data_IF_449826426320
#
_entry.id   IF_449826426320
#
_cell.length_a   1.000
_cell.length_b   1.000
_cell.length_c   1.000
_cell.angle_alpha   90.00
_cell.angle_beta   90.00
_cell.angle_gamma   90.00
#
_symmetry.space_group_name_H-M   'P 1'
#
loop_
_entity.id
_entity.type
_entity.pdbx_description
1 polymer ?
#
# COMPACT_ATOMS: atom_id res chain seq x y z
N UNK A 1 -22.85 -10.53 19.00
CA UNK A 1 -21.58 -10.96 17.72
C UNK A 1 -20.82 -9.70 17.64
N UNK A 2 -19.60 -9.68 16.93
CA UNK A 2 -19.00 -9.01 16.54
C UNK A 2 -18.82 -7.80 15.14
N UNK A 3 -19.44 -6.43 15.56
CA UNK A 3 -19.60 -5.96 14.42
C UNK A 3 -18.31 -5.43 13.46
N UNK A 4 -17.93 -5.65 12.02
CA UNK A 4 -17.28 -4.86 11.45
C UNK A 4 -17.35 -4.00 10.43
N UNK A 5 -16.71 -2.91 11.01
CA UNK A 5 -16.70 -1.47 9.45
C UNK A 5 -15.87 -1.93 8.94
N UNK A 6 -16.37 -1.83 7.56
CA UNK A 6 -15.24 -1.76 6.04
C UNK A 6 -14.89 -3.39 5.78
N UNK A 7 -15.49 -3.45 4.51
CA UNK A 7 -15.28 -5.05 3.65
C UNK A 7 -13.76 -4.75 2.97
N UNK A 8 -13.01 -4.10 3.18
CA UNK A 8 -11.84 -4.27 2.90
C UNK A 8 -10.66 -5.23 3.01
N UNK A 9 -9.50 -5.83 2.97
CA UNK A 9 -9.00 -6.68 3.25
C UNK A 9 -8.38 -6.79 4.86
N UNK A 10 -7.99 -5.56 5.36
CA UNK A 10 -8.46 -5.32 7.19
C UNK A 10 -9.65 -6.19 7.73
N UNK A 11 -10.62 -5.96 7.32
CA UNK A 11 -12.22 -6.55 8.07
C UNK A 11 -12.37 -7.53 7.59
N UNK A 12 -12.12 -8.11 6.45
CA UNK A 12 -11.73 -9.16 5.59
C UNK A 12 -11.48 -10.16 6.23
N UNK A 13 -10.07 -10.00 6.77
CA UNK A 13 -9.23 -10.93 7.66
C UNK A 13 -9.40 -10.49 9.25
N UNK A 14 -9.86 -9.95 9.72
CA UNK A 14 -10.27 -9.59 11.03
C UNK A 14 -11.71 -10.53 10.89
N UNK A 15 -12.85 -10.67 10.53
CA UNK A 15 -13.47 -11.53 10.28
C UNK A 15 -13.42 -12.80 9.72
N UNK A 16 -12.36 -13.26 9.17
CA UNK A 16 -11.86 -15.09 9.11
C UNK A 16 -11.30 -15.35 10.72
N UNK A 17 -10.64 -13.97 10.87
CA UNK A 17 -10.18 -14.71 11.88
C UNK A 17 -10.75 -14.90 13.33
N UNK A 18 -11.69 -14.27 13.49
CA UNK A 18 -12.51 -13.71 14.68
C UNK A 18 -13.70 -15.12 14.27
N UNK A 19 -14.16 -15.53 13.18
CA UNK A 19 -14.92 -16.54 13.10
C UNK A 19 -14.20 -18.21 13.18
N UNK A 20 -13.01 -17.89 12.97
CA UNK A 20 -12.02 -19.22 13.06
C UNK A 20 -11.91 -19.50 14.32
N UNK A 21 -12.41 -18.34 15.75
CA UNK A 21 -12.11 -18.53 17.08
C UNK A 21 -13.32 -18.68 18.11
N UNK A 22 -14.67 -18.95 16.71
CA UNK A 22 -15.41 -19.60 17.20
C UNK A 22 -17.03 -18.40 17.36
N UNK A 23 -16.90 -16.85 16.92
CA UNK A 23 -17.02 -15.84 17.48
C UNK A 23 -18.11 -15.45 16.48
N UNK A 24 -19.31 -14.99 16.23
CA UNK A 24 -20.44 -14.91 15.56
C UNK A 24 -20.00 -12.89 14.74
N UNK A 25 -19.68 -12.86 13.13
CA UNK A 25 -19.59 -11.74 13.27
C UNK A 25 -20.18 -11.25 11.99
N UNK A 26 -20.20 -10.31 11.57
CA UNK A 26 -21.17 -9.08 10.80
C UNK A 26 -20.07 -8.11 10.31
N UNK A 27 -19.75 -8.42 8.85
CA UNK A 27 -19.11 -7.12 8.37
C UNK A 27 -20.62 -6.18 7.72
N UNK A 28 -20.16 -4.81 7.86
CA UNK A 28 -20.79 -4.19 7.28
C UNK A 28 -19.90 -3.21 6.11
N UNK A 29 -20.07 -3.27 4.46
CA UNK A 29 -19.67 -2.10 3.50
C UNK A 29 -20.26 -1.25 3.17
N UNK A 30 -19.85 0.09 2.94
CA UNK A 30 -20.82 1.03 2.67
C UNK A 30 -21.42 1.21 1.08
N UNK A 31 -19.81 0.50 0.02
CA UNK A 31 -20.10 0.24 -1.44
C UNK A 31 -20.79 -0.88 -1.40
N UNK A 32 -20.82 -1.19 -3.10
CA UNK A 32 -21.55 -2.74 -3.86
C UNK A 32 -20.48 -3.51 -3.66
N UNK A 33 -19.21 -2.80 -3.65
CA UNK A 33 -17.71 -3.93 -3.98
C UNK A 33 -16.92 -3.72 -2.68
N UNK A 34 -16.07 -5.20 -2.82
CA UNK A 34 -15.28 -5.61 -1.61
C UNK A 34 -13.98 -5.43 -1.94
N UNK A 35 -13.16 -5.34 -0.61
CA UNK A 35 -11.55 -5.57 -0.90
C UNK A 35 -10.79 -3.98 -0.93
N UNK A 36 -11.77 -3.16 -0.94
CA UNK A 36 -11.20 -1.88 -0.97
C UNK A 36 -10.10 -1.36 -1.46
N UNK A 37 -9.22 -0.92 -1.35
CA UNK A 37 -7.63 -0.21 -2.13
C UNK A 37 -7.39 -1.55 -3.25
N UNK A 38 -7.96 -2.96 -2.75
CA UNK A 38 -7.34 -4.13 -3.65
C UNK A 38 -8.57 -4.22 -4.75
N UNK A 39 -9.19 -3.21 -4.83
CA UNK A 39 -10.15 -3.07 -5.84
C UNK A 39 -9.53 -3.19 -7.51
N UNK A 40 -10.37 -3.59 -8.61
CA UNK A 40 -9.85 -4.15 -9.52
C UNK A 40 -10.55 -3.89 -10.87
N UNK A 41 -10.65 -4.05 -12.24
CA UNK A 41 -11.05 -3.75 -13.58
C UNK A 41 -10.94 -4.79 -14.11
N UNK A 42 -12.35 -5.25 -14.69
CA UNK A 42 -12.37 -6.14 -15.44
C UNK A 42 -11.52 -5.80 -16.74
N UNK A 43 -10.61 -7.14 -17.31
CA UNK A 43 -9.99 -7.09 -18.67
C UNK A 43 -10.63 -8.56 -19.74
N UNK A 44 -10.04 -8.13 -20.77
CA UNK A 44 -10.86 -9.63 -21.47
C UNK A 44 -9.65 -11.42 -21.14
N UNK A 45 -9.03 -10.93 -19.80
CA UNK A 45 -8.63 -12.00 -19.11
C UNK A 45 -8.82 -11.86 -17.90
N UNK A 46 -7.38 -11.94 -17.00
CA UNK A 46 -7.44 -11.32 -15.71
C UNK A 46 -8.12 -10.30 -15.53
N UNK A 47 -8.70 -10.01 -13.54
CA UNK A 47 -9.04 -8.73 -13.42
C UNK A 47 -7.55 -8.20 -13.21
N UNK A 48 -7.82 -6.42 -13.23
CA UNK A 48 -6.46 -5.88 -13.14
C UNK A 48 -6.40 -4.87 -11.91
N UNK A 49 -5.89 -4.71 -11.12
CA UNK A 49 -5.91 -4.04 -9.82
C UNK A 49 -6.10 -2.31 -10.42
N UNK A 50 -6.94 -1.48 -9.28
CA UNK A 50 -7.11 -0.03 -10.15
C UNK A 50 -5.96 0.77 -9.39
N UNK A 51 -5.18 0.28 -8.36
CA UNK A 51 -3.86 1.05 -7.81
C UNK A 51 -2.83 -0.50 -8.18
N UNK A 52 -1.35 -0.35 -8.34
CA UNK A 52 -0.97 -1.05 -8.79
C UNK A 52 0.08 -1.52 -7.36
N UNK A 53 -0.23 -3.06 -7.46
CA UNK A 53 0.23 -3.87 -6.02
C UNK A 53 1.06 -4.95 -6.70
N UNK A 54 1.77 -5.13 -5.94
CA UNK A 54 2.96 -6.78 -5.65
C UNK A 54 3.19 -7.17 -4.25
N UNK A 55 3.43 -8.04 -4.23
CA UNK A 55 3.84 -8.87 -3.12
C UNK A 55 5.48 -8.37 -2.90
N UNK A 56 5.92 -8.48 -1.33
CA UNK A 56 7.19 -8.61 -0.89
C UNK A 56 7.55 -10.18 -0.23
N UNK A 57 8.79 -10.91 -0.67
CA UNK A 57 9.01 -12.05 0.36
C UNK A 57 8.92 -11.93 1.09
N UNK A 58 9.33 -10.33 2.54
CA UNK A 58 8.99 -10.53 3.40
C UNK A 58 7.59 -10.40 4.23
N UNK A 59 6.25 -10.18 3.13
CA UNK A 59 5.22 -10.32 3.13
C UNK A 59 4.33 -11.82 3.42
N UNK A 60 5.31 -12.38 4.49
CA UNK A 60 4.89 -13.81 4.75
C UNK A 60 3.02 -14.06 5.35
N UNK A 61 2.32 -12.93 5.80
CA UNK A 61 1.00 -13.21 6.56
C UNK A 61 0.34 -13.26 5.68
N UNK A 62 0.14 -12.13 4.25
CA UNK A 62 -0.62 -12.73 3.48
C UNK A 62 -0.44 -13.88 2.55
N UNK A 63 0.61 -14.50 2.38
CA UNK A 63 1.33 -15.51 1.90
C UNK A 63 0.66 -16.70 2.40
N UNK A 64 0.96 -16.62 4.05
CA UNK A 64 0.16 -17.81 4.65
C UNK A 64 -1.65 -17.76 4.94
N UNK A 65 -1.77 -16.25 4.94
CA UNK A 65 -3.39 -16.48 4.84
C UNK A 65 -4.01 -16.95 3.46
N UNK A 66 -3.42 -16.83 2.50
CA UNK A 66 -3.65 -17.29 0.76
C UNK A 66 -3.44 -19.01 1.04
N UNK A 67 -2.26 -19.54 1.62
CA UNK A 67 -2.28 -21.06 1.43
C UNK A 67 -3.55 -21.77 2.75
N UNK A 68 -4.12 -20.59 4.11
CA UNK A 68 -4.82 -21.37 4.69
C UNK A 68 -6.64 -21.40 4.26
N UNK A 69 -6.72 -20.50 2.91
CA UNK A 69 -7.84 -19.89 2.51
C UNK A 69 -7.81 -20.58 0.76
N UNK A 70 -6.89 -21.59 0.44
CA UNK A 70 -6.79 -22.69 -0.74
C UNK A 70 -6.04 -22.11 -1.76
N UNK A 71 -5.81 -20.79 -1.53
CA UNK A 71 -5.17 -19.80 -3.20
C UNK A 71 -3.72 -19.54 -3.04
N UNK A 72 -3.34 -20.13 -1.74
CA UNK A 72 -1.39 -20.07 -1.90
C UNK A 72 -0.73 -20.61 -2.89
N UNK A 73 -1.26 -21.66 -3.60
CA UNK A 73 -0.46 -22.21 -5.27
C UNK A 73 -0.54 -21.31 -6.40
N UNK A 74 -1.15 -20.32 -6.00
CA UNK A 74 -1.49 -19.25 -6.84
C UNK A 74 -0.84 -18.13 -6.98
N UNK A 75 0.43 -18.02 -5.80
CA UNK A 75 1.15 -16.88 -6.00
C UNK A 75 2.58 -17.59 -5.92
N UNK A 76 2.85 -16.43 -7.70
CA UNK A 76 4.30 -16.84 -8.41
C UNK A 76 4.56 -15.80 -8.51
N UNK A 77 6.00 -15.90 -7.91
CA UNK A 77 7.51 -15.18 -7.43
C UNK A 77 8.09 -15.05 -8.73
N UNK A 78 7.80 -13.26 -9.32
CA UNK A 78 8.17 -12.70 -10.83
C UNK A 78 9.65 -12.08 -10.51
N UNK A 79 10.38 -12.21 -11.52
CA UNK A 79 11.20 -10.78 -12.02
C UNK A 79 10.52 -9.76 -12.39
N UNK A 80 10.57 -8.11 -11.73
CA UNK A 80 10.25 -7.44 -11.65
C UNK A 80 11.18 -6.48 -12.39
N UNK A 81 11.45 -6.02 -13.67
CA UNK A 81 12.86 -5.22 -13.96
C UNK A 81 11.90 -3.75 -13.74
N UNK A 82 13.61 -2.95 -12.97
CA UNK A 82 13.51 -1.44 -12.81
C UNK A 82 14.45 -0.56 -13.31
N UNK A 83 14.32 0.66 -14.19
CA UNK A 83 14.90 1.44 -15.04
C UNK A 83 14.74 2.44 -14.28
N UNK A 84 15.06 3.84 -14.68
CA UNK A 84 15.12 4.92 -14.22
C UNK A 84 15.21 5.93 -15.55
N UNK A 85 14.28 6.67 -15.82
CA UNK A 85 14.23 7.93 -17.06
C UNK A 85 14.76 8.89 -16.84
N UNK A 86 15.94 9.41 -16.84
CA UNK A 86 16.74 10.51 -17.13
C UNK A 86 16.84 11.08 -18.49
N UNK A 87 17.02 12.10 -18.80
CA UNK A 87 17.34 13.24 -20.13
C UNK A 87 16.98 12.19 -21.27
N UNK A 88 16.02 11.66 -21.64
CA UNK A 88 15.32 11.46 -22.69
C UNK A 88 15.76 9.79 -22.45
N UNK A 89 16.24 9.36 -21.45
CA UNK A 89 16.93 7.58 -21.88
C UNK A 89 16.42 7.13 -20.93
N UNK A 90 16.06 5.49 -21.28
CA UNK A 90 15.87 4.45 -19.80
C UNK A 90 16.95 3.95 -19.45
N UNK A 91 17.42 3.95 -17.93
CA UNK A 91 18.50 3.26 -17.43
C UNK A 91 17.94 1.88 -16.72
N UNK A 92 18.34 0.33 -17.15
CA UNK A 92 17.99 -0.56 -16.53
C UNK A 92 18.75 -0.37 -15.01
N UNK A 93 18.03 -0.74 -13.77
CA UNK A 93 18.51 -0.52 -12.41
C UNK A 93 18.44 -2.25 -12.07
N UNK A 94 18.59 -3.42 -12.53
CA UNK A 94 18.39 -4.25 -11.95
C UNK A 94 19.41 -5.44 -11.68
N UNK A 95 20.87 -4.97 -12.34
CA UNK A 95 22.02 -5.53 -12.06
C UNK A 95 22.92 -4.26 -11.80
N UNK A 96 24.30 -5.23 -10.45
CA UNK A 96 25.20 -4.31 -10.20
C UNK A 96 26.15 -3.72 -11.60
N UNK A 97 25.88 -4.25 -12.67
CA UNK A 97 26.66 -3.69 -13.61
C UNK A 97 25.87 -2.49 -14.81
N UNK A 98 24.80 -2.80 -14.55
CA UNK A 98 23.75 -1.71 -14.96
C UNK A 98 23.38 -0.93 -13.74
N UNK A 99 23.75 -0.58 -12.68
CA UNK A 99 23.44 0.46 -11.55
C UNK A 99 25.29 1.10 -11.79
N UNK A 100 26.10 0.05 -11.76
CA UNK A 100 27.64 1.18 -12.11
C UNK A 100 27.48 2.11 -13.67
N UNK A 101 26.83 1.27 -14.14
CA UNK A 101 26.61 2.08 -15.47
C UNK A 101 25.99 3.36 -15.92
N UNK A 102 24.95 3.24 -14.39
CA UNK A 102 23.86 4.85 -14.33
C UNK A 102 24.98 6.06 -14.40
N UNK A 103 25.00 7.31 -15.22
CA UNK A 103 26.25 7.82 -15.59
C UNK A 103 26.40 9.01 -14.54
N UNK A 104 24.88 9.52 -13.76
CA UNK A 104 24.52 10.42 -12.83
C UNK A 104 25.37 10.11 -11.22
N UNK A 105 26.06 8.76 -11.19
CA UNK A 105 26.59 8.51 -10.28
C UNK A 105 28.07 7.98 -10.15
N UNK A 106 29.17 8.06 -9.45
CA UNK A 106 30.66 8.14 -9.33
C UNK A 106 30.54 6.63 -9.01
N UNK A 107 31.35 5.80 -9.33
CA UNK A 107 31.80 4.78 -8.76
C UNK A 107 31.92 4.57 -7.52
N UNK A 108 32.18 5.56 -6.69
CA UNK A 108 32.59 5.64 -5.19
C UNK A 108 30.84 5.96 -4.57
N UNK A 109 29.76 6.61 -5.29
CA UNK A 109 28.42 6.68 -5.17
C UNK A 109 27.53 5.72 -5.32
N UNK A 110 27.96 5.23 -6.36
CA UNK A 110 27.29 3.51 -6.68
C UNK A 110 27.78 3.02 -5.36
N UNK A 111 28.72 2.51 -5.14
CA UNK A 111 29.54 1.50 -4.06
C UNK A 111 28.64 2.22 -2.67
N UNK A 112 28.68 3.31 -2.42
CA UNK A 112 27.80 3.87 -1.20
C UNK A 112 26.62 3.67 -1.22
N UNK A 113 25.66 3.87 -2.19
CA UNK A 113 24.58 3.35 -2.58
C UNK A 113 24.33 1.94 -2.46
N UNK A 114 25.47 1.16 -3.43
CA UNK A 114 25.44 -0.56 -3.18
C UNK A 114 25.04 -1.23 -1.16
N UNK A 115 26.32 -0.18 -0.57
CA UNK A 115 26.50 -0.51 0.87
C UNK A 115 25.43 -0.34 1.59
N UNK A 116 24.14 1.03 1.31
CA UNK A 116 23.23 0.72 1.84
C UNK A 116 21.86 -0.33 1.55
N UNK A 117 22.01 -0.20 0.47
CA UNK A 117 20.96 -1.37 -0.16
C UNK A 117 21.59 -3.01 0.36
N UNK A 118 22.59 -3.21 0.83
CA UNK A 118 22.90 -4.49 1.24
C UNK A 118 23.05 -4.06 2.64
N UNK A 119 22.90 -2.95 3.87
CA UNK A 119 22.32 -3.26 5.05
C UNK A 119 24.10 -2.93 5.62
N UNK A 120 24.91 -2.41 4.94
CA UNK A 120 26.14 -2.09 5.78
C UNK A 120 26.35 -0.55 5.79
N UNK A 121 26.49 -0.19 7.07
CA UNK A 121 26.63 1.15 7.19
C UNK A 121 28.63 1.19 7.81
N UNK A 122 29.08 2.24 7.33
CA UNK A 122 30.71 1.59 6.95
C UNK A 122 31.27 3.73 7.76
N UNK A 123 30.30 4.54 8.28
CA UNK A 123 30.52 5.68 8.69
C UNK A 123 31.77 5.96 9.79
N UNK A 124 31.60 4.39 10.40
CA UNK A 124 32.00 4.43 12.40
C UNK A 124 33.47 3.78 11.58
N UNK A 125 33.97 3.97 10.39
CA UNK A 125 35.47 3.33 10.49
C UNK A 125 35.46 1.53 10.28
N UNK A 126 34.62 1.21 10.56
CA UNK A 126 34.44 -0.64 10.83
C UNK A 126 33.04 -0.62 10.11
N UNK A 127 32.99 -1.38 9.37
CA UNK A 127 31.40 -2.03 8.85
C UNK A 127 30.65 -2.85 10.15
N UNK A 128 29.25 -2.11 9.58
CA UNK A 128 28.41 -2.71 10.64
C UNK A 128 27.20 -3.20 9.98
N UNK A 129 26.71 -4.09 9.97
CA UNK A 129 25.54 -4.86 8.97
C UNK A 129 24.29 -5.01 9.86
N UNK A 130 24.05 -4.13 11.73
CA UNK A 130 22.84 -4.53 12.45
C UNK A 130 22.70 -2.87 12.59
N UNK A 131 23.22 -2.18 12.29
CA UNK A 131 22.99 -0.66 12.20
C UNK A 131 21.43 -0.28 11.68
N UNK A 132 20.65 -0.61 10.84
CA UNK A 132 19.35 -0.61 9.94
C UNK A 132 18.63 -1.78 10.36
N UNK A 133 18.69 -2.53 11.54
CA UNK A 133 18.06 -3.72 11.61
C UNK A 133 16.37 -3.29 12.81
N UNK A 134 17.02 -2.14 13.48
CA UNK A 134 15.61 -1.47 14.24
C UNK A 134 15.48 -0.26 13.36
N UNK A 135 14.40 -0.32 11.89
CA UNK A 135 13.91 1.07 11.38
C UNK A 135 13.14 2.42 12.48
N UNK A 136 12.79 2.02 13.83
CA UNK A 136 12.58 3.14 14.64
C UNK A 136 13.81 3.81 14.76
N UNK A 137 14.27 3.25 15.09
CA UNK A 137 15.77 4.20 15.58
C UNK A 137 15.77 4.98 14.21
N UNK A 138 15.46 5.38 13.23
CA UNK A 138 15.42 5.87 12.38
C UNK A 138 14.26 7.14 11.91
N UNK A 139 13.14 7.10 12.78
CA UNK A 139 11.69 7.68 12.60
C UNK A 139 12.26 9.25 12.97
N UNK A 140 12.92 9.82 13.64
CA UNK A 140 12.85 11.21 13.56
C UNK A 140 14.07 11.73 12.49
N UNK A 141 14.56 10.91 11.85
CA UNK A 141 15.58 11.44 11.14
C UNK A 141 15.64 11.78 9.95
N UNK A 142 15.51 13.09 9.34
CA UNK A 142 15.12 13.18 7.89
C UNK A 142 15.81 12.57 7.02
N UNK A 143 14.72 11.76 5.98
CA UNK A 143 15.70 11.02 4.88
C UNK A 143 16.54 11.79 3.90
N UNK A 144 16.70 12.92 3.87
CA UNK A 144 17.30 13.76 3.08
C UNK A 144 19.19 14.19 3.91
N UNK A 145 18.96 14.17 5.21
CA UNK A 145 19.91 14.22 5.79
C UNK A 145 20.43 12.48 5.92
N UNK A 146 19.42 11.90 5.92
CA UNK A 146 20.41 9.96 6.46
C UNK A 146 21.22 9.69 4.97
N UNK A 147 20.03 10.03 3.87
CA UNK A 147 20.77 9.66 2.49
C UNK A 147 22.32 10.72 2.61
N UNK A 148 22.59 11.74 2.35
CA UNK A 148 23.65 12.73 2.56
C UNK A 148 24.46 11.68 3.36
N UNK A 149 24.06 11.34 4.65
CA UNK A 149 24.97 10.97 5.97
C UNK A 149 25.86 9.40 5.32
N UNK A 150 24.71 8.71 4.49
CA UNK A 150 24.87 7.00 5.03
C UNK A 150 25.43 7.08 3.15
N UNK A 151 25.27 7.66 2.24
CA UNK A 151 26.00 7.71 1.48
C UNK A 151 26.78 8.42 0.75
N UNK A 152 26.74 9.83 -0.33
CA UNK A 152 26.58 11.20 -0.54
C UNK A 152 25.55 11.75 -1.06
N UNK A 153 26.17 13.27 -1.29
CA UNK A 153 25.36 14.37 -1.33
C UNK A 153 24.79 14.03 -3.09
N UNK A 154 25.12 13.22 -4.15
CA UNK A 154 25.01 13.27 -5.43
C UNK A 154 24.14 11.90 -5.23
N UNK A 155 24.43 11.19 -4.72
CA UNK A 155 23.56 9.81 -4.20
C UNK A 155 21.78 10.40 -4.25
N UNK A 156 21.74 11.35 -2.82
CA UNK A 156 20.24 11.88 -3.10
C UNK A 156 20.16 12.82 -4.07
N UNK A 157 20.65 14.08 -4.71
CA UNK A 157 20.67 14.72 -5.65
C UNK A 157 19.91 13.67 -7.25
N UNK A 158 20.66 13.22 -7.33
CA UNK A 158 20.59 12.69 -8.73
C UNK A 158 20.09 11.13 -8.46
N UNK A 159 19.49 10.38 -7.66
CA UNK A 159 18.67 9.03 -7.58
C UNK A 159 17.17 9.13 -6.27
N UNK A 160 17.85 9.73 -4.92
CA UNK A 160 16.59 9.48 -3.90
C UNK A 160 15.87 11.01 -4.03
N UNK A 161 16.28 11.93 -4.37
CA UNK A 161 15.63 13.27 -4.17
C UNK A 161 14.48 13.40 -5.67
N UNK A 162 14.84 13.12 -6.97
CA UNK A 162 13.42 12.84 -7.52
C UNK A 162 12.41 11.76 -7.28
N UNK A 163 12.97 10.34 -7.14
CA UNK A 163 11.97 9.68 -6.31
C UNK A 163 10.99 10.33 -5.39
N UNK A 164 11.64 10.99 -4.20
CA UNK A 164 10.81 11.78 -3.51
C UNK A 164 10.01 13.01 -3.90
N UNK A 165 10.67 13.88 -4.80
CA UNK A 165 9.74 14.65 -5.60
C UNK A 165 8.25 13.60 -5.93
N UNK A 166 8.65 12.91 -6.70
CA UNK A 166 7.51 11.86 -7.58
C UNK A 166 6.71 11.33 -6.29
N UNK A 167 6.78 11.12 -5.55
CA UNK A 167 5.75 10.59 -3.87
C UNK A 167 5.86 11.34 -3.28
N UNK A 168 5.98 12.40 -2.60
CA UNK A 168 5.41 13.33 -1.71
C UNK A 168 5.41 14.85 -2.21
N UNK A 169 6.16 15.23 -2.91
CA UNK A 169 6.28 16.10 -3.79
C UNK A 169 6.65 17.58 -2.56
N UNK A 170 5.76 18.69 -2.41
CA UNK A 170 6.42 19.42 -1.54
C UNK A 170 6.33 18.77 -0.16
N UNK A 171 5.99 17.80 0.03
CA UNK A 171 6.00 16.93 1.62
C UNK A 171 7.08 16.30 1.81
N UNK A 172 8.69 16.09 1.00
CA UNK A 172 9.65 15.35 0.83
C UNK A 172 10.24 15.82 1.50
N UNK A 173 10.39 16.98 2.57
CA UNK A 173 11.17 17.18 3.34
C UNK A 173 10.39 16.75 4.88
N UNK A 174 9.58 16.30 4.96
CA UNK A 174 8.89 16.18 6.31
C UNK A 174 9.29 14.23 6.52
N UNK A 175 9.36 13.52 5.61
CA UNK A 175 9.92 12.05 5.62
C UNK A 175 10.79 11.53 6.07
N UNK A 176 10.57 10.50 7.37
CA UNK A 176 11.54 10.21 7.73
C UNK A 176 12.58 9.23 7.22
N UNK A 177 13.96 8.92 7.60
CA UNK A 177 14.26 8.29 7.08
C UNK A 177 14.05 6.84 7.08
N UNK A 178 13.53 6.23 8.02
CA UNK A 178 13.04 4.72 8.62
C UNK A 178 11.78 4.52 7.07
N UNK A 179 10.79 5.36 6.37
CA UNK A 179 10.12 5.13 5.11
C UNK A 179 11.33 4.60 3.86
N UNK A 180 12.21 5.08 3.88
CA UNK A 180 13.51 4.79 3.14
C UNK A 180 14.04 3.64 3.07
N UNK A 181 14.43 2.77 4.66
CA UNK A 181 15.25 1.54 4.60
C UNK A 181 13.86 0.57 4.86
N UNK A 182 12.73 1.47 5.62
CA UNK A 182 11.27 0.08 4.90
C UNK A 182 11.35 -0.10 3.75
N UNK A 183 11.21 0.89 2.58
CA UNK A 183 11.64 0.36 1.38
C UNK A 183 12.64 -0.64 0.13
N UNK A 184 13.66 -0.43 0.94
CA UNK A 184 15.31 -0.84 0.88
C UNK A 184 15.12 -2.69 1.05
N UNK A 185 14.45 -2.62 2.37
CA UNK A 185 14.69 -3.76 2.85
C UNK A 185 13.19 -4.38 2.24
N UNK A 186 12.16 -3.94 2.20
CA UNK A 186 10.83 -4.09 1.35
C UNK A 186 11.36 -4.90 -0.14
N UNK A 187 12.05 -4.06 -0.82
CA UNK A 187 12.27 -4.58 -1.86
C UNK A 187 13.75 -5.35 -1.94
N UNK A 188 14.29 -6.13 -1.22
CA UNK A 188 15.55 -6.83 -0.64
C UNK A 188 15.51 -8.17 -1.15
N UNK A 189 14.65 -8.13 -1.67
CA UNK A 189 14.47 -9.82 -2.57
C UNK A 189 15.20 -9.87 -3.89
N UNK A 190 16.51 -9.85 -4.66
CA UNK A 190 17.19 -9.54 -5.74
C UNK A 190 17.72 -11.09 -5.95
N UNK A 191 17.28 -11.36 -7.24
CA UNK A 191 18.06 -11.84 -8.26
C UNK A 191 18.98 -10.92 -8.67
N UNK A 192 20.73 -11.78 -8.13
CA UNK A 192 21.97 -10.51 -8.65
C UNK A 192 21.79 -10.97 -10.34
N UNK A 193 21.67 -11.56 -11.44
CA UNK A 193 21.77 -11.53 -12.25
C UNK A 193 20.09 -10.76 -13.52
N UNK A 194 19.16 -10.70 -12.60
CA UNK A 194 17.81 -10.52 -13.31
C UNK A 194 17.04 -9.37 -12.61
N UNK A 195 17.27 -8.76 -11.27
CA UNK A 195 16.47 -8.28 -10.77
C UNK A 195 15.48 -8.13 -9.31
N UNK A 196 14.24 -7.71 -9.19
CA UNK A 196 14.23 -7.83 -8.22
C UNK A 196 12.97 -9.13 -7.85
N UNK A 197 12.53 -10.08 -7.26
CA UNK A 197 11.94 -10.83 -7.15
C UNK A 197 10.42 -10.46 -6.55
N UNK A 198 9.58 -10.23 -6.63
CA UNK A 198 7.88 -9.77 -6.89
C UNK A 198 6.93 -11.15 -6.84
N UNK A 199 6.31 -10.92 -5.89
CA UNK A 199 4.87 -11.74 -6.00
C UNK A 199 3.60 -11.32 -6.37
N UNK A 200 3.14 -12.18 -7.43
CA UNK A 200 1.67 -11.50 -7.82
C UNK A 200 0.74 -12.92 -7.41
N UNK A 201 -0.35 -13.02 -7.70
CA UNK A 201 -1.63 -14.24 -7.97
C UNK A 201 -1.70 -13.95 -9.10
N UNK A 202 -1.59 -14.94 -9.69
CA UNK A 202 -1.99 -16.02 -10.60
C UNK A 202 -3.71 -15.25 -10.76
N UNK A 203 -4.20 -14.67 -11.72
CA UNK A 203 -5.41 -14.16 -11.62
C UNK A 203 -5.80 -12.43 -11.15
N UNK A 204 -4.74 -12.35 -10.42
CA UNK A 204 -4.77 -11.08 -9.87
C UNK A 204 -4.92 -10.92 -8.27
N UNK A 205 -4.81 -9.85 -7.68
CA UNK A 205 -4.95 -9.62 -6.26
C UNK A 205 -6.69 -9.97 -6.02
N UNK A 206 -7.51 -9.81 -6.96
CA UNK A 206 -8.74 -9.79 -6.78
C UNK A 206 -8.91 -11.67 -6.75
N UNK A 207 -8.12 -12.70 -7.00
CA UNK A 207 -8.30 -14.09 -6.46
C UNK A 207 -8.40 -14.09 -5.09
N UNK A 208 -7.55 -13.48 -4.50
CA UNK A 208 -7.12 -13.64 -3.07
C UNK A 208 -8.43 -12.74 -2.23
N UNK A 209 -9.06 -11.63 -2.73
CA UNK A 209 -10.25 -11.17 -2.13
C UNK A 209 -11.51 -11.86 -2.22
N UNK A 210 -11.79 -12.68 -3.32
CA UNK A 210 -12.93 -13.72 -3.74
C UNK A 210 -12.92 -14.56 -2.52
N UNK A 211 -11.15 -15.23 -2.61
CA UNK A 211 -11.32 -16.89 -2.00
C UNK A 211 -11.43 -16.48 -0.33
N UNK A 212 -10.89 -14.86 0.07
CA UNK A 212 -11.11 -14.29 1.49
C UNK A 212 -12.65 -13.81 1.97
N UNK A 213 -13.04 -13.78 0.75
CA UNK A 213 -14.49 -13.31 1.21
C UNK A 213 -15.54 -14.76 0.91
N UNK A 214 -15.13 -15.77 0.37
CA UNK A 214 -15.70 -17.19 0.28
C UNK A 214 -15.19 -17.84 1.45
N UNK A 215 -14.32 -17.29 2.52
CA UNK A 215 -13.90 -17.81 3.65
C UNK A 215 -14.34 -17.68 5.10
N UNK A 216 -14.81 -15.78 4.48
CA UNK A 216 -16.02 -15.26 5.69
C UNK A 216 -17.36 -16.08 5.51
N UNK A 217 -17.35 -16.36 4.21
CA UNK A 217 -19.36 -16.55 3.89
C UNK A 217 -19.87 -15.15 3.83
N UNK A 218 -20.54 -15.44 2.58
CA UNK A 218 -21.73 -13.94 1.57
C UNK A 218 -22.66 -13.97 3.17
N UNK A 219 -23.03 -14.38 4.05
CA UNK A 219 -24.22 -14.59 4.51
C UNK A 219 -23.28 -13.41 6.35
N UNK A 220 -22.09 -13.60 6.05
CA UNK A 220 -21.72 -12.60 7.14
C UNK A 220 -21.06 -11.15 6.75
N UNK A 221 -21.74 -11.20 5.69
CA UNK A 221 -20.90 -9.78 4.84
C UNK A 221 -22.22 -9.29 4.27
N UNK A 222 -22.69 -7.91 4.48
CA UNK A 222 -23.65 -7.01 3.98
C UNK A 222 -22.92 -5.70 3.02
N UNK A 223 -23.10 -5.47 1.66
CA UNK A 223 -22.48 -4.21 1.38
C UNK A 223 -23.63 -3.59 0.79
N UNK A 224 -23.25 -2.33 0.49
CA UNK A 224 -24.63 -1.29 0.24
C UNK A 224 -24.79 -0.51 1.74
N UNK A 225 -24.04 -1.15 2.70
CA UNK A 225 -24.54 -0.78 4.16
C UNK A 225 -24.22 0.25 5.10
N UNK A 226 -23.89 0.92 4.93
CA UNK A 226 -22.88 1.88 6.04
C UNK A 226 -22.95 2.03 7.46
N UNK A 227 -22.20 1.93 7.74
CA UNK A 227 -22.15 2.04 9.56
C UNK A 227 -22.40 3.51 9.87
N UNK A 228 -23.58 3.90 10.24
CA UNK A 228 -23.25 5.67 10.33
C UNK A 228 -23.44 5.83 11.88
N UNK A 229 -23.23 5.16 12.64
CA UNK A 229 -23.45 5.33 14.38
C UNK A 229 -23.06 4.28 14.83
N UNK A 230 -21.79 4.20 16.43
CA UNK A 230 -21.53 3.39 16.88
C UNK A 230 -21.98 3.58 18.72
N UNK A 231 -22.87 2.60 18.73
CA UNK A 231 -23.58 3.03 20.65
C UNK A 231 -22.67 2.95 21.61
N UNK A 232 -22.25 3.92 22.40
CA UNK A 232 -21.57 3.50 23.72
C UNK A 232 -22.45 3.53 24.66
N UNK A 233 -22.33 2.56 25.64
CA UNK A 233 -23.17 3.00 26.99
C UNK A 233 -22.28 2.37 28.01
N UNK A 234 -21.92 3.18 28.98
CA UNK A 234 -21.30 2.86 30.39
C UNK A 234 -19.70 2.44 29.76
N UNK A 235 -19.38 3.01 28.84
CA UNK A 235 -17.50 3.81 28.94
C UNK A 235 -17.45 1.89 27.05
N UNK A 236 -18.44 1.44 27.41
CA UNK A 236 -18.44 -0.05 26.11
C UNK A 236 -19.17 0.41 24.95
N UNK A 237 -18.56 -0.10 23.89
CA UNK A 237 -19.30 -0.26 22.17
C UNK A 237 -20.47 -1.42 23.00
N UNK A 238 -21.68 -1.02 22.72
CA UNK A 238 -22.62 -1.97 22.80
C UNK A 238 -23.44 -2.21 21.26
N UNK A 239 -23.60 -1.12 20.67
CA UNK A 239 -24.45 -1.00 19.04
C UNK A 239 -23.43 -0.49 18.04
N UNK A 240 -24.08 -1.27 16.54
CA UNK A 240 -24.04 -0.29 15.39
C UNK A 240 -24.99 -0.09 14.59
N UNK A 241 -25.22 1.46 14.28
CA UNK A 241 -26.69 1.78 13.53
C UNK A 241 -26.30 1.49 12.22
N UNK A 242 -26.91 1.29 11.29
CA UNK A 242 -26.58 0.92 9.85
C UNK A 242 -27.47 1.81 9.33
N UNK A 243 -27.41 2.37 8.09
CA UNK A 243 -28.22 2.79 6.58
C UNK A 243 -28.34 1.69 5.83
N UNK A 244 -28.80 0.75 5.26
CA UNK A 244 -28.63 0.23 4.60
C UNK A 244 -29.70 0.14 3.24
N UNK A 245 -30.04 -0.54 2.34
CA UNK A 245 -30.91 -0.18 1.43
C UNK A 245 -32.37 -0.14 1.35
N UNK A 246 -32.73 -0.93 2.54
CA UNK A 246 -34.28 -0.63 3.33
C UNK A 246 -34.15 -0.05 4.03
N UNK A 247 -33.07 0.99 4.53
CA UNK A 247 -33.05 2.23 5.86
C UNK A 247 -32.25 1.62 7.37
N UNK A 248 -32.57 2.41 8.12
CA UNK A 248 -32.08 2.49 9.17
C UNK A 248 -32.02 1.28 10.42
N UNK A 249 -30.99 0.79 10.79
CA UNK A 249 -31.46 -0.53 11.75
C UNK A 249 -30.14 -0.65 12.40
N UNK A 250 -30.29 -1.47 13.70
CA UNK A 250 -29.73 -1.10 14.90
C UNK A 250 -29.40 -2.59 15.16
N UNK A 251 -27.96 -2.92 15.41
CA UNK A 251 -27.35 -4.20 15.62
C UNK A 251 -26.44 -4.43 16.83
N UNK A 252 -27.29 -5.31 18.09
CA UNK A 252 -26.36 -5.06 19.69
C UNK A 252 -25.19 -6.18 18.94
N UNK A 253 -24.00 -5.08 19.47
CA UNK A 253 -22.80 -5.90 19.37
C UNK A 253 -21.64 -6.06 20.89
N UNK A 254 -21.29 -7.30 21.05
CA UNK A 254 -20.32 -7.52 21.97
C UNK A 254 -18.76 -7.09 22.06
N UNK A 255 -18.29 -6.07 20.42
CA UNK A 255 -17.20 -5.31 20.14
C UNK A 255 -17.42 -5.20 18.70
N UNK A 256 -17.03 -3.78 18.52
CA UNK A 256 -16.63 -3.23 17.00
C UNK A 256 -15.32 -3.14 16.29
N UNK A 257 -14.91 -3.89 15.54
CA UNK A 257 -13.63 -3.37 14.70
C UNK A 257 -14.11 -2.08 13.75
N UNK A 258 -12.97 -1.09 13.38
CA UNK A 258 -13.45 -0.44 12.46
C UNK A 258 -12.46 -0.64 11.89
N UNK A 259 -12.08 -1.28 10.35
CA UNK A 259 -11.18 -1.52 9.16
C UNK A 259 -11.32 -1.10 8.39
N UNK A 260 -11.63 0.25 8.21
CA UNK A 260 -11.85 2.18 7.49
C UNK A 260 -10.72 3.01 7.37
N UNK A 261 -11.11 3.91 6.46
CA UNK A 261 -10.10 4.98 7.13
C UNK A 261 -10.45 5.70 8.15
N UNK A 262 -9.29 6.52 8.36
CA UNK A 262 -9.36 6.99 10.10
C UNK A 262 -10.53 8.17 9.93
N UNK A 263 -10.77 9.00 8.85
CA UNK A 263 -11.57 9.82 8.55
C UNK A 263 -12.97 9.60 9.44
N UNK A 264 -13.39 7.97 8.76
CA UNK A 264 -14.69 7.14 9.37
C UNK A 264 -14.57 6.89 10.72
N UNK A 265 -13.23 6.42 11.22
CA UNK A 265 -13.50 6.34 12.78
C UNK A 265 -13.42 7.53 13.38
N UNK A 266 -13.07 8.96 12.45
CA UNK A 266 -13.43 10.29 13.28
C UNK A 266 -14.67 10.57 13.52
N UNK A 267 -15.54 10.30 12.84
CA UNK A 267 -16.80 10.71 12.21
C UNK A 267 -17.90 9.56 13.16
N UNK A 268 -17.37 8.48 13.05
CA UNK A 268 -18.05 7.70 14.46
C UNK A 268 -17.80 7.59 15.82
N UNK A 269 -16.89 8.41 16.47
CA UNK A 269 -16.48 8.14 17.27
C UNK A 269 -15.90 9.59 18.27
N UNK A 270 -15.26 10.77 17.37
CA UNK A 270 -14.79 11.56 17.43
C UNK A 270 -13.51 11.41 18.14
N UNK A 271 -12.46 10.06 18.11
CA UNK A 271 -11.55 10.19 17.83
C UNK A 271 -10.35 11.01 16.39
N UNK A 272 -9.74 11.88 17.02
CA UNK A 272 -8.72 12.34 16.06
C UNK A 272 -7.95 11.51 15.12
N UNK A 273 -7.18 11.52 14.56
CA UNK A 273 -6.17 10.91 13.87
C UNK A 273 -5.13 12.15 13.64
N UNK A 274 -4.16 12.29 13.85
CA UNK A 274 -2.68 13.05 12.99
C UNK A 274 -2.23 12.93 12.19
N UNK A 275 -2.08 11.44 11.36
CA UNK A 275 -1.66 11.21 10.71
C UNK A 275 -2.51 11.82 9.47
N UNK A 276 -1.46 12.68 8.63
CA UNK A 276 -1.79 12.86 7.03
C UNK A 276 -1.79 11.95 6.00
N UNK A 277 -2.68 11.97 5.16
CA UNK A 277 -2.85 10.99 4.16
C UNK A 277 -2.26 11.70 2.78
N UNK A 278 -1.74 11.04 1.41
CA UNK A 278 -2.30 11.60 0.28
C UNK A 278 -2.64 10.74 -0.71
N UNK A 279 -3.30 11.50 -1.51
CA UNK A 279 -4.55 10.99 -2.88
C UNK A 279 -3.57 10.55 -3.57
N UNK A 280 -4.15 9.66 -4.33
CA UNK A 280 -3.74 9.10 -5.71
C UNK A 280 -4.65 9.59 -6.98
N UNK A 281 -4.23 10.09 -8.01
CA UNK A 281 -4.83 9.84 -9.25
C UNK A 281 -3.92 8.66 -10.11
N UNK A 282 -4.63 7.87 -10.12
CA UNK A 282 -4.52 6.10 -11.25
C UNK A 282 -4.56 6.16 -12.21
N UNK A 283 -4.45 5.40 -13.16
CA UNK A 283 -5.01 5.37 -14.45
C UNK A 283 -4.06 3.82 -15.22
N UNK A 284 -4.94 3.09 -15.46
CA UNK A 284 -4.28 1.78 -16.85
C UNK A 284 -4.76 2.00 -17.78
N UNK A 285 -3.78 2.20 -18.66
CA UNK A 285 -4.01 2.39 -19.97
C UNK A 285 -4.03 0.61 -20.88
N UNK A 286 -4.23 0.77 -21.63
CA UNK A 286 -4.70 -0.65 -22.20
C UNK A 286 -4.10 0.02 -23.47
N UNK A 287 -3.02 -0.49 -24.24
CA UNK A 287 -2.64 -0.77 -25.93
C UNK A 287 -2.00 -1.49 -25.99
N UNK A 288 -2.46 -1.67 -27.26
CA UNK A 288 -1.83 -2.83 -28.87
C UNK A 288 0.15 -3.18 -28.57
N UNK A 289 0.44 -2.07 -28.29
CA UNK A 289 2.16 -2.33 -28.08
C UNK A 289 2.92 -1.90 -26.69
N UNK A 290 3.56 -2.44 -26.04
CA UNK A 290 4.33 -2.07 -25.14
C UNK A 290 5.15 -0.33 -25.09
N UNK A 291 5.33 0.40 -23.87
CA UNK A 291 5.83 1.51 -24.32
C UNK A 291 7.08 1.23 -24.38
N UNK A 292 7.40 0.22 -23.04
CA UNK A 292 8.96 -0.69 -22.86
C UNK A 292 8.98 -1.29 -22.54
N UNK A 293 10.21 -1.93 -22.17
CA UNK A 293 10.12 -3.42 -21.52
C UNK A 293 11.07 -3.66 -20.03
N UNK A 294 10.61 -2.29 -19.77
CA UNK A 294 10.45 -2.02 -17.70
C UNK A 294 9.10 -2.49 -17.08
N UNK A 295 8.79 -2.98 -16.29
CA UNK A 295 8.03 -3.24 -15.38
C UNK A 295 7.72 -1.94 -14.51
N UNK A 296 8.84 -1.55 -13.67
CA UNK A 296 8.84 -0.30 -12.74
C UNK A 296 9.37 0.61 -13.51
N UNK A 297 9.10 2.11 -14.29
CA UNK A 297 10.03 3.22 -14.43
C UNK A 297 9.89 4.32 -13.77
N UNK A 298 11.17 4.72 -13.28
CA UNK A 298 10.73 5.57 -12.29
C UNK A 298 11.33 6.91 -13.39
N UNK A 299 10.59 8.12 -13.29
CA UNK A 299 10.55 9.06 -13.74
C UNK A 299 11.16 10.38 -13.48
N UNK A 300 12.46 10.83 -13.81
CA UNK A 300 12.90 12.08 -12.78
C UNK A 300 12.98 13.28 -13.75
N UNK A 301 12.37 13.11 -15.29
CA UNK A 301 12.20 14.57 -16.02
C UNK A 301 10.83 14.65 -15.76
N UNK A 302 10.74 15.87 -16.13
CA UNK A 302 9.43 16.61 -15.86
C UNK A 302 8.14 15.91 -16.53
N UNK A 303 7.14 15.03 -15.77
CA UNK A 303 6.89 14.14 -16.01
C UNK A 303 5.13 14.75 -15.42
N UNK A 304 4.04 14.08 -15.98
CA UNK A 304 2.73 14.79 -15.40
C UNK A 304 2.29 13.76 -14.12
N UNK A 305 3.63 12.42 -14.45
CA UNK A 305 3.30 11.31 -13.67
C UNK A 305 4.32 11.52 -12.92
N UNK A 306 4.58 10.74 -11.66
CA UNK A 306 5.78 10.31 -11.15
C UNK A 306 6.57 9.00 -11.50
N UNK A 307 5.71 8.10 -11.90
CA UNK A 307 6.03 6.47 -12.28
C UNK A 307 5.42 6.28 -13.38
N UNK A 308 5.66 5.10 -14.05
CA UNK A 308 5.18 4.30 -15.43
C UNK A 308 5.27 3.11 -14.45
N UNK A 309 4.11 2.33 -14.68
CA UNK A 309 4.32 0.93 -14.10
C UNK A 309 3.37 -0.01 -14.92
N UNK A 310 4.61 -0.75 -16.27
CA UNK A 310 3.80 -1.11 -17.50
C UNK A 310 3.72 -2.58 -16.83
N UNK A 311 2.55 -3.25 -16.12
CA UNK A 311 2.23 -4.61 -15.77
C UNK A 311 2.74 -5.48 -16.54
N UNK A 312 2.48 -5.06 -17.83
CA UNK A 312 2.69 -6.74 -18.91
C UNK A 312 4.09 -6.97 -18.84
N UNK A 313 4.67 -6.10 -18.67
CA UNK A 313 6.30 -6.85 -18.65
C UNK A 313 6.61 -7.53 -17.25
N UNK A 314 5.66 -7.17 -16.64
CA UNK A 314 6.00 -8.21 -14.90
C UNK A 314 5.07 -9.71 -14.65
N UNK A 315 3.29 -9.58 -15.52
CA UNK A 315 2.72 -10.63 -15.85
C UNK A 315 2.13 -10.32 -17.30
N UNK A 316 2.72 -11.45 -18.21
CA UNK A 316 2.45 -11.68 -19.86
C UNK A 316 1.37 -11.15 -20.14
N UNK A 317 1.18 -10.44 -20.86
CA UNK A 317 -0.21 -9.87 -22.04
C UNK A 317 -1.47 -11.08 -22.53
N UNK A 318 -0.87 -11.97 -22.49
CA UNK A 318 -1.58 -13.06 -23.27
C UNK A 318 -2.99 -13.15 -21.49
N UNK A 319 -2.18 -12.79 -20.11
CA UNK A 319 -3.26 -13.02 -19.42
C UNK A 319 -4.47 -12.29 -19.39
N UNK A 320 -4.10 -10.82 -19.68
CA UNK A 320 -5.07 -9.48 -19.86
C UNK A 320 -5.69 -9.93 -21.21
N UNK A 321 -6.15 -10.34 -22.40
CA UNK A 321 -6.63 -10.44 -23.54
C UNK A 321 -5.46 -10.21 -24.81
N UNK A 322 -4.41 -9.94 -24.19
CA UNK A 322 -3.22 -9.66 -25.50
C UNK A 322 -2.74 -8.27 -24.60
N UNK A 323 -3.52 -7.89 -24.23
CA UNK A 323 -3.65 -6.29 -23.93
C UNK A 323 -2.11 -5.72 -23.24
N UNK A 324 -1.53 -5.06 -23.89
CA UNK A 324 -0.36 -4.04 -22.60
C UNK A 324 -0.94 -3.15 -22.17
N UNK A 325 -1.02 -2.97 -20.90
CA UNK A 325 -1.37 -2.55 -19.74
C UNK A 325 -0.26 -1.47 -19.01
N UNK A 326 -0.15 -0.41 -19.05
CA UNK A 326 0.29 0.57 -18.54
C UNK A 326 -0.18 1.34 -17.45
N UNK A 327 -0.04 1.61 -15.72
CA UNK A 327 -0.20 2.48 -15.20
C UNK A 327 0.72 3.74 -15.25
N UNK A 328 -0.03 4.34 -15.22
CA UNK A 328 0.34 6.01 -14.82
C UNK A 328 -0.43 6.56 -13.68
N UNK A 329 0.75 7.01 -12.94
CA UNK A 329 0.26 7.60 -11.52
C UNK A 329 0.84 9.32 -11.16
N UNK A 330 -0.09 9.75 -10.25
CA UNK A 330 0.69 10.96 -9.96
C UNK A 330 -0.39 11.25 -8.14
N UNK A 331 0.41 11.57 -7.20
CA UNK A 331 0.09 11.75 -5.59
C UNK A 331 -0.31 13.30 -5.44
N UNK A 332 -1.38 12.77 -4.71
CA UNK A 332 -1.88 14.37 -4.39
C UNK A 332 -1.61 14.41 -2.86
N UNK A 333 -0.96 15.65 -2.88
CA UNK A 333 -1.21 16.31 -1.09
C UNK A 333 -2.43 17.02 -0.91
N UNK A 334 -2.72 18.00 -1.67
CA UNK A 334 -3.87 19.08 -1.99
C UNK A 334 -4.93 18.49 -2.64
N UNK A 335 -6.79 18.78 -2.24
CA UNK A 335 -7.58 18.78 -3.32
C UNK A 335 -7.38 20.01 -4.08
N UNK A 336 -6.57 21.02 -3.49
CA UNK A 336 -6.07 22.26 -4.87
C UNK A 336 -5.36 21.83 -5.88
N UNK A 337 -4.55 20.40 -6.07
CA UNK A 337 -3.90 20.40 -7.16
C UNK A 337 -4.71 20.20 -8.29
N UNK A 338 -4.10 20.83 -9.32
CA UNK A 338 -4.51 20.46 -10.67
C UNK A 338 -5.33 19.30 -11.67
N UNK A 339 -4.45 18.25 -11.25
CA UNK A 339 -4.58 16.67 -11.59
C UNK A 339 -5.62 16.45 -10.73
N UNK A 340 -6.13 16.06 -9.43
CA UNK A 340 -7.43 16.47 -8.53
C UNK A 340 -8.62 16.90 -9.31
N UNK A 341 -8.10 17.86 -9.97
CA UNK A 341 -9.95 18.58 -10.57
C UNK A 341 -9.84 18.44 -11.55
N UNK A 342 -8.96 17.52 -12.41
CA UNK A 342 -9.09 16.88 -13.53
C UNK A 342 -10.47 15.68 -13.61
N UNK A 343 -11.23 16.14 -14.72
CA UNK A 343 -12.09 15.12 -15.31
C UNK A 343 -11.10 14.06 -15.95
N UNK A 344 -12.25 12.42 -16.53
CA UNK A 344 -10.94 11.20 -16.70
C UNK A 344 -10.71 11.36 -17.36
N UNK A 345 -11.46 12.27 -18.94
CA UNK A 345 -11.29 12.63 -20.10
C UNK A 345 -9.67 13.47 -20.56
N UNK A 346 -9.64 14.49 -19.32
CA UNK A 346 -8.80 15.92 -18.54
C UNK A 346 -7.45 14.76 -18.76
N UNK A 347 -7.72 14.12 -17.58
CA UNK A 347 -6.76 13.07 -17.42
C UNK A 347 -5.99 12.35 -18.50
N UNK A 348 -6.98 11.46 -18.64
CA UNK A 348 -6.49 10.55 -20.04
C UNK A 348 -5.48 11.23 -21.20
N UNK A 349 -6.03 12.73 -21.47
CA UNK A 349 -5.04 13.71 -21.97
C UNK A 349 -3.63 14.16 -21.59
N UNK A 350 -3.88 14.18 -19.90
CA UNK A 350 -2.68 14.93 -19.49
C UNK A 350 -1.40 13.95 -19.51
N UNK A 351 -1.58 12.31 -19.26
CA UNK A 351 -1.28 11.20 -19.18
C UNK A 351 -0.62 11.41 -20.78
N UNK A 352 -1.17 10.82 -21.62
CA UNK A 352 -0.61 10.67 -23.41
C UNK A 352 0.25 11.85 -23.52
N UNK A 353 0.12 13.15 -23.61
CA UNK A 353 0.58 14.32 -23.90
C UNK A 353 1.99 14.53 -23.02
N UNK A 354 2.11 13.56 -21.99
CA UNK A 354 3.14 13.67 -20.94
C UNK A 354 4.28 12.06 -21.67
N UNK A 355 3.54 11.00 -22.03
CA UNK A 355 4.29 10.23 -22.72
C UNK A 355 4.67 10.35 -24.08
N UNK A 356 4.00 10.99 -24.92
CA UNK A 356 4.52 11.91 -25.69
C UNK A 356 5.76 12.64 -26.01
N UNK A 357 5.77 12.93 -25.23
CA UNK A 357 6.55 14.19 -24.87
C UNK A 357 8.34 13.19 -24.12
N UNK A 358 8.27 12.33 -23.49
CA UNK A 358 9.16 11.42 -22.88
C UNK A 358 9.68 10.23 -24.22
N UNK A 359 8.51 9.66 -24.78
CA UNK A 359 8.83 8.70 -25.30
C UNK A 359 8.22 9.07 -27.16
N UNK A 360 8.93 9.71 -27.79
CA UNK A 360 8.91 9.81 -29.40
C UNK A 360 8.34 9.38 -30.23
N UNK A 361 8.79 7.97 -29.90
CA UNK A 361 8.31 6.39 -30.65
C UNK A 361 6.63 6.29 -29.79
N UNK A 362 6.31 6.68 -29.12
CA UNK A 362 5.02 6.32 -28.74
C UNK A 362 3.82 6.75 -29.86
N UNK A 363 2.97 5.89 -30.04
CA UNK A 363 1.84 6.24 -30.78
C UNK A 363 0.21 5.94 -30.35
N UNK A 364 -0.36 7.42 -29.97
CA UNK A 364 -1.54 7.56 -29.61
C UNK A 364 -2.51 6.75 -30.08
N UNK A 365 -2.28 6.63 -31.02
CA UNK A 365 -3.13 5.64 -31.82
C UNK A 365 -3.07 4.06 -31.45
N UNK A 366 -2.18 4.43 -30.55
CA UNK A 366 -2.11 2.75 -29.97
C UNK A 366 -3.26 2.45 -28.44
N UNK A 367 -3.67 2.51 -28.14
CA UNK A 367 -4.31 3.12 -26.70
C UNK A 367 -5.75 2.53 -27.25
N UNK A 368 -5.78 1.34 -26.37
CA UNK A 368 -7.47 1.09 -26.71
C UNK A 368 -8.48 1.61 -25.41
N UNK A 369 -7.93 1.50 -24.28
CA UNK A 369 -8.77 2.29 -23.51
C UNK A 369 -8.21 2.66 -22.24
N UNK A 370 -8.61 4.09 -21.18
CA UNK A 370 -7.50 4.54 -20.08
C UNK A 370 -9.19 4.38 -18.94
N UNK A 371 -8.77 4.04 -18.16
CA UNK A 371 -9.39 3.77 -16.64
C UNK A 371 -8.68 4.12 -15.98
N UNK A 372 -9.21 5.33 -15.03
CA UNK A 372 -8.99 6.21 -14.10
C UNK A 372 -9.63 5.70 -12.81
N UNK A 373 -8.46 5.65 -11.73
CA UNK A 373 -9.15 5.58 -10.59
C UNK A 373 -8.96 6.89 -9.43
N UNK A 374 -9.63 7.35 -8.57
CA UNK A 374 -8.97 8.51 -7.46
C UNK A 374 -9.50 7.79 -6.39
N UNK A 375 -8.40 8.25 -5.37
CA UNK A 375 -8.99 7.99 -4.05
C UNK A 375 -8.08 9.15 -3.20
N UNK A 376 -8.59 9.99 -1.98
CA UNK A 376 -7.97 11.04 -1.10
C UNK A 376 -7.40 10.55 -0.76
N UNK A 377 -7.02 9.40 0.10
CA UNK A 377 -6.27 8.81 1.27
C UNK A 377 -5.86 7.27 0.46
N UNK A 378 -4.35 7.30 0.05
CA UNK A 378 -4.05 5.76 -0.72
C UNK A 378 -2.48 5.46 0.10
N UNK A 379 -2.14 6.41 0.76
CA UNK A 379 -0.88 6.17 1.51
C UNK A 379 -0.63 7.23 2.76
N UNK A 380 -0.45 6.93 3.91
CA UNK A 380 0.21 7.99 5.05
C UNK A 380 1.10 8.72 4.69
N UNK A 381 1.82 9.90 4.75
CA UNK A 381 2.93 10.61 5.07
C UNK A 381 3.56 10.17 6.21
N UNK A 382 4.55 9.22 5.90
CA UNK A 382 5.56 8.99 6.80
C UNK A 382 6.79 10.08 7.59
N UNK A 383 6.00 10.66 7.80
CA UNK A 383 6.65 11.93 8.83
C UNK A 383 7.40 11.08 9.74
N UNK A 384 8.38 12.68 10.27
CA UNK A 384 9.28 12.27 11.37
C UNK A 384 8.14 12.26 12.88
N UNK A 385 8.30 11.25 13.70
CA UNK A 385 7.70 10.75 14.43
C UNK A 385 6.27 10.49 14.28
N UNK A 386 6.23 9.52 13.30
CA UNK A 386 5.28 8.70 12.91
C UNK A 386 5.18 7.88 13.92
N UNK A 387 5.71 6.95 14.28
CA UNK A 387 4.80 6.23 15.37
C UNK A 387 3.91 6.11 16.57
N UNK A 388 4.39 8.20 17.28
CA UNK A 388 3.46 8.80 17.76
C UNK A 388 2.27 8.86 17.48
N UNK A 389 1.69 8.59 16.46
CA UNK A 389 0.78 9.11 15.91
C UNK A 389 -0.50 8.07 15.17
N UNK A 390 0.15 6.62 14.88
CA UNK A 390 -0.28 5.45 15.31
C UNK A 390 -1.63 4.94 15.63
N UNK A 391 -3.01 5.22 15.42
CA UNK A 391 -4.17 4.56 16.16
C UNK A 391 -3.46 3.52 16.61
N UNK A 392 -3.95 3.06 18.38
CA UNK A 392 -3.48 1.72 18.41
C UNK A 392 -4.98 0.75 18.11
N UNK A 393 -4.10 -0.52 18.37
CA UNK A 393 -5.27 -1.40 17.98
C UNK A 393 -6.70 -1.63 18.68
N UNK A 394 -6.17 -1.40 19.78
CA UNK A 394 -7.29 -1.20 21.04
C UNK A 394 -7.58 0.25 21.21
N UNK A 395 -9.05 0.50 21.46
CA UNK A 395 -9.59 1.92 21.80
C UNK A 395 -10.11 2.36 23.05
N UNK A 396 -9.98 1.49 24.21
CA UNK A 396 -10.47 1.48 24.98
C UNK A 396 -10.33 2.61 25.73
N UNK A 397 -9.05 2.96 26.01
CA UNK A 397 -8.98 3.96 26.86
C UNK A 397 -9.08 5.47 26.35
N UNK A 398 -8.72 5.34 25.01
CA UNK A 398 -8.96 6.81 24.28
C UNK A 398 -10.56 6.98 23.65
N UNK A 399 -11.53 6.09 23.80
CA UNK A 399 -12.88 6.27 23.61
C UNK A 399 -13.73 5.04 24.33
N UNK A 400 -13.80 4.06 24.35
CA UNK A 400 -14.70 2.96 24.48
C UNK A 400 -13.66 1.05 24.62
N UNK A 401 -14.45 0.88 25.75
CA UNK A 401 -13.92 -1.08 25.62
C UNK A 401 -15.22 -1.81 24.53
N UNK A 402 -14.31 -2.65 24.42
CA UNK A 402 -15.18 -3.42 22.56
C UNK A 402 -14.96 -2.74 21.71
N UNK A 403 -14.07 -1.18 21.63
CA UNK A 403 -13.62 -0.82 20.16
C UNK A 403 -12.28 -0.91 19.93
N UNK A 404 -12.16 -1.22 18.57
CA UNK A 404 -11.04 -1.80 17.93
C UNK A 404 -10.87 -0.88 16.78
N UNK A 405 -9.15 -0.80 16.68
CA UNK A 405 -8.99 -0.37 14.80
C UNK A 405 -7.91 -1.09 13.88
N UNK A 406 -8.62 -1.78 12.61
CA UNK A 406 -7.88 -2.39 11.84
C UNK A 406 -7.13 -1.61 10.82
N UNK A 407 -7.60 -0.16 10.59
CA UNK A 407 -7.30 0.65 9.05
C UNK A 407 -5.63 0.91 8.83
N UNK A 408 -5.56 1.50 7.88
CA UNK A 408 -4.16 1.99 7.53
C UNK A 408 -3.55 2.93 8.62
N UNK A 409 -4.05 3.51 9.24
CA UNK A 409 -3.43 4.05 10.19
C UNK A 409 -2.66 3.39 11.08
N UNK A 410 -3.04 1.94 11.37
CA UNK A 410 -2.45 1.68 12.50
C UNK A 410 -0.74 1.18 12.29
N UNK A 411 -0.08 0.13 13.45
CA UNK A 411 1.17 -0.33 13.40
C UNK A 411 1.80 -0.88 12.17
N UNK A 412 0.74 -2.29 11.87
CA UNK A 412 1.16 -3.20 10.82
C UNK A 412 1.55 -2.04 9.30
N UNK A 413 1.26 -1.23 9.32
CA UNK A 413 1.20 -0.03 7.82
C UNK A 413 2.27 0.62 8.36
N UNK A 414 3.39 0.17 9.23
CA UNK A 414 4.65 1.61 9.01
C UNK A 414 5.71 0.61 9.15
N UNK A 415 6.74 1.20 8.19
CA UNK A 415 7.08 2.17 7.54
C UNK A 415 6.92 2.37 6.11
N UNK A 416 5.67 1.27 5.84
CA UNK A 416 5.51 1.56 4.76
C UNK A 416 3.69 0.51 4.14
N UNK A 417 3.30 1.44 3.59
CA UNK A 417 1.90 0.42 3.62
C UNK A 417 1.94 -0.88 2.90
N UNK A 418 1.03 -1.82 2.93
CA UNK A 418 0.70 -3.03 1.84
C UNK A 418 -0.52 -3.13 2.62
N UNK A 419 -0.81 -4.78 1.67
CA UNK A 419 -1.89 -5.33 1.81
C UNK A 419 -1.84 -6.59 2.78
N UNK A 420 -0.75 -6.69 3.38
CA UNK A 420 0.04 -8.00 4.06
C UNK A 420 -0.16 -7.04 5.59
N UNK A 421 0.55 -5.81 5.28
CA UNK A 421 -0.32 -5.03 6.50
C UNK A 421 -1.86 -4.83 7.26
N UNK A 422 -2.26 -4.93 6.01
CA UNK A 422 -4.05 -4.88 6.34
C UNK A 422 -4.44 -6.37 6.83
N UNK A 423 -3.96 -7.46 6.27
CA UNK A 423 -4.02 -8.47 6.74
C UNK A 423 -3.75 -8.88 8.49
N UNK A 424 -2.21 -8.57 8.78
CA UNK A 424 -1.67 -8.04 9.75
C UNK A 424 -2.65 -7.83 11.18
N UNK A 425 -2.67 -6.36 10.77
CA UNK A 425 -4.10 -5.45 11.28
C UNK A 425 -5.05 -5.85 11.92
N UNK A 426 -5.63 -6.86 10.84
CA UNK A 426 -7.38 -7.24 10.90
C UNK A 426 -6.95 -8.43 11.57
N UNK A 427 -5.96 -9.38 11.78
CA UNK A 427 -5.33 -10.60 12.58
C UNK A 427 -5.43 -9.43 14.57
N UNK A 428 -4.18 -8.79 14.75
CA UNK A 428 -4.02 -7.97 15.98
C UNK A 428 -5.22 -7.70 16.32
N UNK A 429 -6.63 -7.08 15.56
CA UNK A 429 -7.40 -6.68 16.32
C UNK A 429 -8.74 -7.99 16.79
N UNK A 430 -8.62 -9.01 15.85
CA UNK A 430 -9.30 -10.06 16.26
C UNK A 430 -8.63 -10.72 17.21
N UNK A 431 -7.37 -10.78 17.48
CA UNK A 431 -6.36 -11.54 19.20
C UNK A 431 -7.11 -11.06 20.02
N UNK A 432 -7.10 -9.27 19.83
CA UNK A 432 -7.36 -8.74 20.87
C UNK A 432 -9.17 -8.77 21.32
N UNK A 433 -10.00 -8.48 20.54
CA UNK A 433 -11.74 -8.67 20.61
C UNK A 433 -11.90 -10.22 21.27
N UNK A 434 -10.83 -11.47 20.71
CA UNK A 434 -10.90 -12.52 21.33
C UNK A 434 -10.85 -13.04 22.22
N UNK A 435 -9.34 -12.13 23.19
CA UNK A 435 -9.13 -11.81 24.19
C UNK A 435 -10.34 -11.13 25.28
N UNK A 436 -10.54 -10.07 24.81
CA UNK A 436 -11.99 -9.45 25.64
C UNK A 436 -12.83 -9.96 25.86
N UNK A 437 -13.40 -10.50 24.57
CA UNK A 437 -15.23 -11.50 24.78
C UNK A 437 -14.92 -12.63 25.54
N UNK A 438 -13.65 -13.36 25.39
CA UNK A 438 -13.26 -14.41 25.73
C UNK A 438 -13.13 -14.61 27.32
N UNK A 439 -12.95 -13.26 27.91
CA UNK A 439 -12.71 -13.05 29.71
C UNK A 439 -11.28 -13.18 29.96
N UNK A 440 -10.41 -13.21 28.59
CA UNK A 440 -8.35 -13.56 29.04
C UNK A 440 -8.08 -11.93 29.49
N UNK A 441 -7.90 -11.89 30.73
CA UNK A 441 -6.96 -10.15 31.12
C UNK A 441 -6.68 -9.56 29.91
N UNK A 442 -6.79 -8.28 29.74
CA UNK A 442 -6.39 -7.30 28.97
C UNK A 442 -4.90 -7.81 28.59
N UNK A 443 -4.45 -8.45 27.03
CA UNK A 443 -3.08 -8.81 27.13
C UNK A 443 -2.81 -6.79 26.53
N UNK A 444 -1.81 -6.26 27.59
CA UNK A 444 -1.34 -5.21 27.50
C UNK A 444 0.10 -5.39 26.46
N UNK A 445 0.05 -5.23 25.78
CA UNK A 445 1.36 -5.69 24.69
C UNK A 445 1.98 -4.25 25.26
N UNK A 446 2.95 -4.29 25.64
CA UNK A 446 3.73 -3.65 25.42
C UNK A 446 4.34 -3.01 24.39
N UNK A 447 4.45 -1.49 24.18
CA UNK A 447 5.10 -1.12 22.91
C UNK A 447 6.64 -1.25 22.61
N UNK A 448 7.11 -2.13 23.49
CA UNK A 448 9.06 -2.46 22.97
C UNK A 448 8.81 -3.63 23.09
N UNK A 449 8.96 -4.82 22.12
CA UNK A 449 9.35 -6.00 22.00
C UNK A 449 8.68 -6.48 21.19
N UNK A 450 9.32 -6.47 19.38
CA UNK A 450 10.17 -7.17 18.79
C UNK A 450 9.80 -6.62 17.40
#
# INVERSE_FOLDING_TARGET
MIGIVGGGVAGLAAAYRLQNRGHDVRVFEASDDLGGLAASYETAGDRIEQFYHHLSRSEETIVQLAEEIGVGDRVEWRIGKNAYYVDGRVHPMDTPAEILGFPYLSPYDTARLGLLTLGVDVRGGVPSLSTYDDLADFEDVPVETFVREHTTDRVYEAFFEPLLDAKFGSRKGDVSAAWLLGRVQFRGERDLRRGEILGYFDGGFGVFVDALIDAVGADAIETGTRVADIGIEDGRATALTVEGRDGESTHEVDAAVVATMPNVLEELTGYTCSIDFQGTVCSVIAMDEPLTDTYWLNVADEAPFGALIEHTNFVPPERYGGDHLLYAVSYVQEPSERVWRMDDDAVCDHWLDGIERLFPEFDRDSVERVSTARNPRTAPVYERGYLEQVIPYDLGDAVADGLYYAGMASRAQYPERSLDGGVVAGFECAERVDGYVGGRERVVADPVAR
#
